data_IF_958637239512
#
_entry.id   IF_958637239512
#
_cell.length_a   1.000
_cell.length_b   1.000
_cell.length_c   1.000
_cell.angle_alpha   90.00
_cell.angle_beta   90.00
_cell.angle_gamma   90.00
#
_symmetry.space_group_name_H-M   'P 1'
#
loop_
_entity.id
_entity.type
_entity.pdbx_description
1 polymer ?
#
# COMPACT_ATOMS: atom_id res chain seq x y z
N UNK A 1 25.73 58.42 -25.48
CA UNK A 1 25.16 56.95 -25.83
C UNK A 1 25.95 56.57 -24.90
N UNK A 2 25.81 56.38 -23.12
CA UNK A 2 26.27 55.98 -22.41
C UNK A 2 26.47 54.28 -21.88
N UNK A 3 27.12 52.96 -21.86
CA UNK A 3 26.68 51.91 -21.82
C UNK A 3 27.69 51.85 -20.29
N UNK A 4 26.36 51.42 -19.31
CA UNK A 4 27.05 51.02 -18.01
C UNK A 4 27.11 49.11 -18.25
N UNK A 5 28.19 48.63 -18.01
CA UNK A 5 28.54 47.35 -17.94
C UNK A 5 28.25 46.88 -16.24
N UNK A 6 27.20 45.98 -16.37
CA UNK A 6 27.14 45.92 -14.96
C UNK A 6 27.38 44.18 -15.03
N UNK A 7 28.56 43.78 -14.16
CA UNK A 7 29.52 42.88 -13.95
C UNK A 7 28.32 41.88 -12.65
N UNK A 8 27.64 41.10 -12.76
CA UNK A 8 26.75 40.74 -11.56
C UNK A 8 28.00 39.30 -11.40
N UNK A 9 28.49 39.34 -10.29
CA UNK A 9 29.28 37.95 -9.51
C UNK A 9 28.74 37.26 -8.88
N UNK A 10 28.39 35.87 -9.63
CA UNK A 10 27.45 34.70 -9.46
C UNK A 10 28.60 34.36 -7.77
N UNK A 11 27.97 34.75 -6.91
CA UNK A 11 28.00 34.29 -5.29
C UNK A 11 27.67 32.55 -5.67
N UNK A 12 28.06 31.59 -5.28
CA UNK A 12 28.51 30.48 -5.45
C UNK A 12 27.32 29.97 -3.84
N UNK A 13 25.81 29.89 -3.93
CA UNK A 13 25.39 29.55 -2.65
C UNK A 13 25.90 28.34 -2.20
N UNK A 14 26.47 27.99 -1.17
CA UNK A 14 26.75 27.33 -0.26
C UNK A 14 26.05 26.61 0.29
N UNK A 15 26.48 25.27 -0.13
CA UNK A 15 24.91 24.02 -0.22
C UNK A 15 24.48 24.02 1.69
N UNK A 16 23.46 24.42 1.40
CA UNK A 16 22.70 24.28 3.29
C UNK A 16 23.07 22.73 3.26
N UNK A 17 23.30 22.71 4.55
CA UNK A 17 22.81 21.54 5.14
C UNK A 17 21.36 21.42 5.28
N UNK A 18 20.72 20.15 5.23
CA UNK A 18 19.65 20.75 5.00
C UNK A 18 19.35 20.46 6.94
N UNK A 19 18.91 21.69 7.15
CA UNK A 19 18.52 21.62 8.41
C UNK A 19 17.13 21.30 9.02
N UNK A 20 16.88 20.64 10.03
CA UNK A 20 15.74 20.21 10.08
C UNK A 20 14.55 20.47 10.42
N UNK A 21 13.95 20.50 9.33
CA UNK A 21 12.78 21.20 9.20
C UNK A 21 11.54 21.43 10.11
N UNK A 22 11.38 21.88 11.15
CA UNK A 22 10.31 22.05 12.25
C UNK A 22 8.59 21.99 11.41
N UNK A 23 8.46 22.44 10.24
CA UNK A 23 7.52 22.74 9.56
C UNK A 23 7.32 22.14 9.12
N UNK A 24 8.13 21.63 8.22
CA UNK A 24 7.73 20.19 6.97
C UNK A 24 7.41 18.84 8.03
N UNK A 25 8.07 18.39 9.20
CA UNK A 25 7.46 17.73 10.16
C UNK A 25 6.63 17.54 10.29
N UNK A 26 5.87 19.07 10.67
CA UNK A 26 4.29 19.47 11.41
C UNK A 26 3.74 19.06 10.77
N UNK A 27 4.24 19.58 8.80
CA UNK A 27 2.65 19.76 8.12
C UNK A 27 2.63 17.45 7.80
N UNK A 28 3.43 17.22 7.45
CA UNK A 28 3.32 15.74 7.38
C UNK A 28 2.59 15.26 8.46
N UNK A 29 3.24 15.15 9.63
CA UNK A 29 2.28 14.38 11.08
C UNK A 29 0.59 15.16 11.06
N UNK A 30 0.03 16.03 10.75
CA UNK A 30 -0.83 16.55 10.81
C UNK A 30 -1.61 16.14 9.40
N UNK A 31 -0.99 16.54 8.39
CA UNK A 31 -1.61 15.93 7.07
C UNK A 31 -1.14 14.07 6.92
N UNK A 32 -0.85 13.89 7.58
CA UNK A 32 -0.96 12.16 8.27
C UNK A 32 -2.38 11.65 9.02
N UNK A 33 -2.20 12.75 10.10
CA UNK A 33 -3.22 12.38 10.97
C UNK A 33 -4.39 12.66 10.48
N UNK A 34 -4.96 14.09 9.57
CA UNK A 34 -6.16 13.82 8.92
C UNK A 34 -6.39 12.93 8.10
N UNK A 35 -5.71 12.44 7.23
CA UNK A 35 -5.58 12.00 5.67
C UNK A 35 -6.15 10.51 6.58
N UNK A 36 -5.66 9.48 8.06
CA UNK A 36 -6.01 8.51 8.54
C UNK A 36 -7.13 8.77 8.81
N UNK A 37 -7.43 9.57 9.67
CA UNK A 37 -8.82 9.73 10.45
C UNK A 37 -9.95 9.91 9.15
N UNK A 38 -9.60 10.87 8.54
CA UNK A 38 -10.94 11.19 7.29
C UNK A 38 -11.08 9.28 6.06
N UNK A 39 -10.12 8.93 6.44
CA UNK A 39 -10.24 7.30 5.55
C UNK A 39 -10.76 6.60 6.57
N UNK A 40 -10.68 6.19 8.02
CA UNK A 40 -10.74 5.16 8.56
C UNK A 40 -12.77 5.81 8.96
N UNK A 41 -12.65 7.35 9.23
CA UNK A 41 -14.06 7.56 8.78
C UNK A 41 -15.03 7.09 8.03
N UNK A 42 -14.51 7.59 6.36
CA UNK A 42 -14.73 6.96 5.46
C UNK A 42 -15.19 5.11 5.38
N UNK A 43 -14.40 4.53 5.56
CA UNK A 43 -14.26 3.30 5.78
C UNK A 43 -15.42 3.06 6.64
N UNK A 44 -15.27 3.58 7.86
CA UNK A 44 -16.57 3.57 8.96
C UNK A 44 -18.16 3.42 8.29
N UNK A 45 -17.88 4.73 7.48
CA UNK A 45 -19.18 4.97 6.64
C UNK A 45 -19.71 4.06 5.82
N UNK A 46 -19.06 3.82 5.22
CA UNK A 46 -18.98 2.77 3.74
C UNK A 46 -18.90 1.30 3.78
N UNK A 47 -18.51 0.92 4.80
CA UNK A 47 -18.33 -0.36 4.97
C UNK A 47 -18.78 -1.23 6.29
N UNK A 48 -18.89 -0.14 7.68
CA UNK A 48 -19.06 -0.49 8.78
C UNK A 48 -20.45 -0.14 9.09
N UNK A 49 -21.00 0.87 9.15
CA UNK A 49 -22.23 1.35 9.25
C UNK A 49 -23.60 0.82 9.48
N UNK A 50 -23.57 0.23 8.35
CA UNK A 50 -25.11 -0.41 8.22
C UNK A 50 -25.13 -2.21 8.81
N UNK A 51 -23.95 -2.63 9.40
CA UNK A 51 -23.86 -3.85 10.00
C UNK A 51 -23.64 -3.81 11.87
N UNK A 52 -24.10 -4.98 12.43
CA UNK A 52 -24.53 -4.96 13.37
C UNK A 52 -23.10 -4.86 14.24
N UNK A 53 -22.71 -4.54 15.17
CA UNK A 53 -21.51 -5.00 16.10
C UNK A 53 -21.35 -5.88 17.23
N UNK A 54 -20.27 -6.51 17.16
CA UNK A 54 -20.13 -6.92 18.64
C UNK A 54 -18.90 -6.86 20.00
N UNK A 55 -18.61 -8.00 20.66
CA UNK A 55 -17.51 -7.44 21.17
C UNK A 55 -15.88 -8.01 19.99
N UNK A 56 -15.24 -7.09 20.73
CA UNK A 56 -13.96 -8.09 20.17
C UNK A 56 -13.78 -8.96 19.91
N UNK A 57 -13.01 -9.70 18.74
CA UNK A 57 -13.02 -11.18 18.46
C UNK A 57 -12.31 -11.43 16.94
N UNK A 58 -11.91 -12.26 17.39
CA UNK A 58 -10.38 -12.66 16.01
C UNK A 58 -11.35 -13.63 15.23
N UNK A 59 -10.94 -14.12 13.75
CA UNK A 59 -11.50 -15.23 13.14
C UNK A 59 -10.25 -15.30 12.59
N UNK A 60 -10.19 -16.51 11.32
CA UNK A 60 -9.52 -17.21 10.76
C UNK A 60 -9.84 -17.16 9.33
N UNK A 61 -9.97 -16.37 8.75
CA UNK A 61 -10.29 -16.23 7.16
C UNK A 61 -9.51 -16.43 5.88
N UNK A 62 -7.84 -17.20 6.10
CA UNK A 62 -7.52 -17.76 5.56
C UNK A 62 -7.79 -18.83 4.59
N UNK A 63 -8.75 -19.41 4.79
CA UNK A 63 -9.81 -19.78 4.01
C UNK A 63 -10.64 -18.89 2.43
N UNK A 64 -10.93 -17.89 2.77
CA UNK A 64 -11.55 -16.85 2.06
C UNK A 64 -10.33 -16.13 0.64
N UNK A 65 -11.70 -16.25 -0.11
CA UNK A 65 -11.12 -15.28 -1.51
C UNK A 65 -9.56 -15.76 -2.13
N UNK A 66 -9.39 -16.87 -2.11
CA UNK A 66 -7.99 -17.37 -2.53
C UNK A 66 -6.59 -16.35 -2.09
N UNK A 67 -7.17 -15.84 -0.80
CA UNK A 67 -5.85 -15.09 -0.35
C UNK A 67 -5.79 -13.57 -0.78
N UNK A 68 -6.75 -13.52 -1.67
CA UNK A 68 -6.35 -11.91 -2.61
C UNK A 68 -6.90 -10.70 -1.16
N UNK A 69 -7.48 -10.70 -0.51
CA UNK A 69 -7.78 -9.88 0.56
C UNK A 69 -6.39 -10.18 1.04
N UNK A 70 -5.68 -11.08 1.32
CA UNK A 70 -4.23 -10.77 2.29
C UNK A 70 -3.08 -10.16 1.44
N UNK A 71 -3.21 -10.52 -0.02
CA UNK A 71 -2.47 -10.08 -1.14
C UNK A 71 -2.94 -8.38 -1.35
N UNK A 72 -4.24 -8.23 -1.09
CA UNK A 72 -4.56 -6.27 -0.50
C UNK A 72 -3.87 -5.71 0.06
N UNK A 73 -4.09 -6.38 1.06
CA UNK A 73 -3.15 -6.17 2.91
C UNK A 73 -1.53 -5.84 2.52
N UNK A 74 -1.02 -6.82 1.91
CA UNK A 74 0.32 -6.62 1.97
C UNK A 74 0.88 -5.82 0.90
N UNK A 75 -0.06 -5.37 -0.32
CA UNK A 75 0.04 -4.68 -0.89
C UNK A 75 -0.31 -3.27 -0.80
N UNK A 76 -1.01 -2.67 0.19
CA UNK A 76 -1.56 -1.17 0.71
C UNK A 76 -0.23 -1.03 1.61
N UNK A 77 0.28 -2.19 2.55
CA UNK A 77 0.97 -1.95 3.58
C UNK A 77 2.22 -1.70 2.71
N UNK A 78 2.86 -2.61 1.93
CA UNK A 78 4.06 -1.61 0.90
C UNK A 78 4.35 -0.08 0.40
N UNK A 79 2.81 0.10 -0.25
CA UNK A 79 3.14 1.00 -0.87
C UNK A 79 2.81 2.84 0.13
N UNK A 80 2.25 2.27 1.21
CA UNK A 80 2.04 2.99 1.85
C UNK A 80 3.33 3.45 3.03
N UNK A 81 4.19 2.48 2.89
CA UNK A 81 5.58 1.96 3.46
C UNK A 81 6.25 3.11 2.58
N UNK A 82 6.39 2.49 1.27
CA UNK A 82 7.17 3.19 0.65
C UNK A 82 6.73 5.00 0.76
N UNK A 83 5.76 5.13 0.19
CA UNK A 83 5.51 6.84 0.15
C UNK A 83 5.43 7.51 1.77
N UNK A 84 5.75 7.26 2.75
CA UNK A 84 5.97 6.87 4.59
C UNK A 84 7.56 7.55 4.27
N UNK A 85 8.08 6.47 3.76
CA UNK A 85 9.43 6.59 4.18
C UNK A 85 9.77 7.66 2.92
N UNK A 86 9.34 8.28 1.51
CA UNK A 86 9.75 9.08 0.83
C UNK A 86 8.79 10.86 1.67
N UNK A 87 7.96 10.86 2.26
CA UNK A 87 7.47 11.61 2.93
C UNK A 87 8.42 12.42 4.31
N UNK A 88 8.64 11.11 5.39
CA UNK A 88 9.38 11.46 6.05
C UNK A 88 11.03 11.81 5.74
N UNK A 89 11.58 11.42 4.81
CA UNK A 89 12.88 11.84 3.96
C UNK A 89 12.25 13.41 4.18
N UNK A 90 11.32 13.71 2.98
CA UNK A 90 11.60 15.37 2.52
C UNK A 90 11.14 15.96 3.59
N UNK A 91 10.12 15.39 4.62
CA UNK A 91 10.38 16.46 6.01
C UNK A 91 11.46 16.84 6.88
N UNK A 92 12.66 16.04 6.44
CA UNK A 92 14.10 16.46 6.94
C UNK A 92 14.22 15.58 8.27
N UNK A 93 13.54 14.01 8.20
CA UNK A 93 13.61 13.25 9.30
C UNK A 93 15.55 12.69 9.05
N UNK A 94 15.78 11.81 9.73
CA UNK A 94 17.45 11.47 9.53
C UNK A 94 16.59 10.37 9.10
N UNK A 95 17.46 9.26 8.17
CA UNK A 95 17.16 8.03 7.54
C UNK A 95 16.67 7.21 8.11
N UNK A 96 17.49 6.96 9.57
CA UNK A 96 16.50 5.46 10.12
C UNK A 96 15.35 5.43 10.50
N UNK A 97 14.59 7.09 11.01
CA UNK A 97 13.68 7.34 11.53
C UNK A 97 12.33 7.03 10.42
N UNK A 98 13.30 8.07 9.34
CA UNK A 98 12.16 7.59 7.99
C UNK A 98 12.02 6.20 7.36
N UNK A 99 13.07 5.40 7.48
CA UNK A 99 12.75 3.96 6.79
C UNK A 99 11.92 3.96 8.07
N UNK A 100 11.89 3.29 9.38
CA UNK A 100 10.99 2.81 10.10
C UNK A 100 9.70 3.39 10.53
N UNK A 101 9.28 4.63 10.66
CA UNK A 101 8.28 5.52 10.86
C UNK A 101 7.42 5.57 9.90
N UNK A 102 8.08 5.87 8.45
CA UNK A 102 7.80 6.12 7.01
C UNK A 102 7.28 4.60 6.63
N UNK A 103 8.11 3.12 7.25
CA UNK A 103 7.73 1.93 6.30
C UNK A 103 7.17 1.45 7.17
N UNK A 104 6.88 1.65 8.27
CA UNK A 104 5.57 0.99 9.22
C UNK A 104 4.73 2.08 9.27
N UNK A 105 4.06 2.83 8.38
CA UNK A 105 2.90 3.73 8.34
C UNK A 105 1.50 2.70 7.93
N UNK A 106 1.89 1.88 7.10
CA UNK A 106 0.73 0.91 6.28
C UNK A 106 0.86 0.02 7.35
N UNK A 107 1.35 -0.92 8.16
CA UNK A 107 1.18 -1.60 8.49
C UNK A 107 0.10 -1.06 10.10
N UNK A 108 0.47 0.40 10.44
CA UNK A 108 -0.37 0.80 11.25
C UNK A 108 -1.67 0.76 11.01
N UNK A 109 -1.55 1.80 9.58
CA UNK A 109 -2.88 1.99 9.49
C UNK A 109 -3.75 0.64 8.88
N UNK A 110 -3.34 -0.23 8.63
CA UNK A 110 -3.97 -1.24 8.24
C UNK A 110 -4.06 -2.13 9.61
N UNK A 111 -3.95 -2.04 10.51
CA UNK A 111 -4.14 -2.94 12.18
C UNK A 111 -5.39 -1.88 12.80
N UNK A 112 -5.48 -0.81 12.45
CA UNK A 112 -6.56 -0.05 12.79
C UNK A 112 -7.85 -0.54 12.10
N UNK A 113 -7.83 -0.28 10.81
CA UNK A 113 -9.00 -1.41 9.83
C UNK A 113 -9.22 -2.86 10.83
N UNK A 114 -8.37 -3.41 11.05
CA UNK A 114 -7.88 -4.76 11.39
C UNK A 114 -9.27 -4.50 12.95
N UNK A 115 -8.41 -3.45 13.82
CA UNK A 115 -9.74 -3.16 14.99
C UNK A 115 -10.77 -2.56 14.84
N UNK A 116 -11.30 -2.01 13.82
CA UNK A 116 -12.63 -2.15 13.44
C UNK A 116 -13.44 -3.15 12.86
N UNK A 117 -12.61 -4.22 11.86
CA UNK A 117 -13.04 -5.38 12.20
C UNK A 117 -13.78 -6.67 13.30
N UNK A 118 -12.69 -6.55 14.22
CA UNK A 118 -12.81 -7.17 15.29
C UNK A 118 -13.96 -6.59 16.01
N UNK A 119 -14.43 -5.58 15.83
CA UNK A 119 -15.94 -5.34 16.63
C UNK A 119 -17.02 -4.71 15.69
N UNK A 120 -16.60 -5.40 14.58
CA UNK A 120 -18.36 -5.76 13.25
C UNK A 120 -18.64 -7.27 14.27
N UNK A 121 -19.90 -7.20 13.35
CA UNK A 121 -20.75 -8.79 13.49
C UNK A 121 -20.23 -9.86 12.33
N UNK A 122 -20.11 -8.72 11.18
CA UNK A 122 -20.03 -9.44 10.20
C UNK A 122 -18.87 -9.65 9.59
N UNK A 123 -17.66 -9.34 10.21
CA UNK A 123 -16.21 -9.51 9.81
C UNK A 123 -15.48 -9.58 11.63
N UNK A 124 -14.51 -9.97 11.85
CA UNK A 124 -13.62 -10.17 12.92
C UNK A 124 -11.94 -9.54 12.42
N UNK A 125 -10.97 -9.41 13.50
CA UNK A 125 -9.93 -8.93 13.25
C UNK A 125 -9.32 -10.36 13.12
N UNK A 126 -8.29 -10.05 11.71
CA UNK A 126 -7.39 -11.35 11.26
C UNK A 126 -6.14 -11.03 11.34
N UNK A 127 -5.88 -12.36 12.44
CA UNK A 127 -4.44 -12.59 12.43
C UNK A 127 -3.65 -13.01 11.14
N UNK A 128 -3.98 -13.25 9.87
CA UNK A 128 -3.98 -13.56 8.54
C UNK A 128 -3.62 -11.66 7.77
N UNK A 129 -4.44 -11.30 8.21
CA UNK A 129 -4.13 -9.82 7.24
C UNK A 129 -3.13 -9.10 8.60
N UNK A 130 -3.05 -9.07 9.50
CA UNK A 130 -1.83 -8.62 10.60
C UNK A 130 -0.52 -9.19 9.95
N UNK A 131 -0.49 -10.52 9.10
CA UNK A 131 0.92 -10.73 8.99
C UNK A 131 0.81 -10.57 7.71
N UNK A 132 0.17 -10.12 6.77
CA UNK A 132 0.03 -9.80 5.20
C UNK A 132 0.56 -8.15 5.34
N UNK A 133 -0.14 -7.42 6.09
CA UNK A 133 0.00 -6.52 6.40
C UNK A 133 1.70 -5.86 6.76
N UNK A 134 2.10 -6.53 7.84
CA UNK A 134 3.87 -6.78 8.47
C UNK A 134 4.73 -7.27 7.14
N UNK A 135 4.39 -8.13 6.28
CA UNK A 135 4.74 -8.33 5.95
C UNK A 135 5.32 -7.61 4.17
N UNK A 136 4.08 -6.78 3.95
CA UNK A 136 4.43 -5.34 3.31
C UNK A 136 5.23 -4.43 3.52
N UNK A 137 5.15 -4.09 5.10
CA UNK A 137 6.19 -2.98 5.81
C UNK A 137 7.60 -3.79 5.59
N UNK A 138 7.57 -5.04 5.77
CA UNK A 138 8.90 -5.45 6.26
C UNK A 138 9.55 -5.58 4.39
N UNK A 139 8.92 -6.00 3.12
CA UNK A 139 9.32 -5.82 2.22
C UNK A 139 9.55 -4.34 1.58
N UNK A 140 9.33 -2.97 2.32
CA UNK A 140 9.80 -1.94 2.06
C UNK A 140 11.05 -1.74 2.98
N UNK A 141 10.66 -2.10 3.93
CA UNK A 141 11.97 -1.56 5.15
C UNK A 141 12.72 -2.53 4.99
N UNK A 142 12.92 -3.38 4.70
CA UNK A 142 14.43 -4.04 4.37
C UNK A 142 15.01 -4.08 2.95
N UNK A 143 14.52 -3.47 1.97
CA UNK A 143 14.69 -2.89 0.56
C UNK A 143 15.10 -1.68 1.18
N UNK A 144 14.46 -0.31 1.95
CA UNK A 144 15.31 0.54 2.54
C UNK A 144 16.54 0.75 2.93
N UNK A 145 16.45 -0.44 4.01
CA UNK A 145 17.94 -0.55 4.59
C UNK A 145 19.05 -1.32 3.78
N UNK A 146 18.44 -2.27 3.19
CA UNK A 146 19.74 -2.74 2.40
C UNK A 146 20.47 -2.17 1.17
N UNK A 147 18.97 -1.29 0.80
CA UNK A 147 19.81 -1.04 -1.15
C UNK A 147 19.39 0.85 -1.01
N UNK A 148 18.74 1.24 -0.20
CA UNK A 148 18.29 2.49 -0.20
C UNK A 148 17.31 3.00 -1.25
N UNK A 149 16.82 1.50 -1.93
CA UNK A 149 16.07 1.65 -2.87
C UNK A 149 14.96 0.28 -3.16
N UNK A 150 13.69 0.72 -3.63
CA UNK A 150 12.72 -0.52 -3.83
C UNK A 150 13.26 -1.58 -5.05
N UNK A 151 14.00 -2.41 -5.48
CA UNK A 151 14.42 -3.18 -6.24
C UNK A 151 13.30 -4.18 -6.44
N UNK A 152 12.26 -4.89 -5.67
CA UNK A 152 11.34 -6.08 -5.83
C UNK A 152 9.70 -4.88 -5.23
N UNK A 153 8.94 -5.00 -6.13
CA UNK A 153 7.95 -4.28 -5.72
C UNK A 153 6.60 -4.72 -6.18
N UNK A 154 5.67 -4.49 -5.51
CA UNK A 154 4.68 -5.05 -5.24
C UNK A 154 3.84 -4.09 -6.46
N UNK A 155 2.62 -5.13 -7.45
CA UNK A 155 2.38 -3.88 -8.90
C UNK A 155 0.92 -4.43 -8.56
N UNK A 156 -0.02 -3.65 -8.72
CA UNK A 156 -1.68 -3.81 -8.66
C UNK A 156 -2.00 -4.07 -10.45
N UNK A 157 -3.03 -4.43 -11.25
CA UNK A 157 -3.48 -4.01 -11.65
C UNK A 157 -4.61 -4.95 -11.84
N UNK A 158 -5.97 -4.34 -12.63
CA UNK A 158 -7.62 -4.48 -12.41
C UNK A 158 -8.00 -4.87 -13.72
N UNK A 159 -8.84 -5.32 -14.31
CA UNK A 159 -9.71 -5.42 -14.95
C UNK A 159 -11.28 -6.06 -14.33
N UNK A 160 -12.05 -5.33 -15.09
CA UNK A 160 -13.44 -6.08 -14.17
C UNK A 160 -14.26 -7.45 -15.02
N UNK A 161 -14.23 -8.28 -13.64
CA UNK A 161 -14.41 -9.29 -14.02
C UNK A 161 -16.13 -9.46 -14.43
N UNK A 162 -16.43 -10.12 -15.01
CA UNK A 162 -17.67 -10.79 -15.33
C UNK A 162 -18.47 -11.23 -14.01
N UNK A 163 -17.61 -11.29 -12.91
CA UNK A 163 -18.71 -11.35 -11.70
C UNK A 163 -19.03 -10.49 -10.55
N UNK A 164 -18.44 -9.12 -10.99
CA UNK A 164 -19.04 -7.59 -11.23
C UNK A 164 -20.47 -7.42 -10.82
N UNK A 165 -20.39 -7.70 -12.25
CA UNK A 165 -22.12 -7.27 -12.95
C UNK A 165 -23.19 -8.21 -12.24
N UNK A 166 -22.69 -9.94 -12.18
CA UNK A 166 -23.89 -10.27 -11.28
C UNK A 166 -24.31 -10.24 -9.54
N UNK A 167 -22.82 -9.43 -9.04
CA UNK A 167 -23.02 -9.13 -7.80
C UNK A 167 -22.54 -7.99 -7.75
N UNK A 168 -22.78 -7.09 -7.72
CA UNK A 168 -22.62 -5.60 -7.57
C UNK A 168 -22.57 -5.01 -6.16
N UNK A 169 -23.38 -5.47 -5.37
CA UNK A 169 -23.81 -5.46 -3.85
C UNK A 169 -22.32 -5.67 -3.48
N UNK A 170 -22.28 -6.86 -3.42
CA UNK A 170 -20.47 -7.31 -2.78
C UNK A 170 -19.53 -6.94 -3.54
N UNK A 171 -19.17 -7.20 -4.98
CA UNK A 171 -18.11 -7.15 -5.94
C UNK A 171 -18.04 -5.60 -6.35
N UNK A 172 -19.32 -4.28 -5.95
CA UNK A 172 -19.16 -3.08 -6.30
C UNK A 172 -20.22 -2.85 -7.36
N UNK A 173 -20.64 -1.37 -7.13
CA UNK A 173 -21.84 -1.01 -7.93
C UNK A 173 -21.26 0.14 -9.39
N UNK A 174 -19.64 0.53 -9.17
CA UNK A 174 -19.08 1.27 -9.99
C UNK A 174 -17.35 0.71 -10.10
N UNK A 175 -16.57 1.51 -10.78
CA UNK A 175 -15.24 1.07 -11.25
C UNK A 175 -14.35 1.07 -9.84
N UNK A 176 -14.44 2.54 -9.21
CA UNK A 176 -13.67 2.80 -7.81
C UNK A 176 -13.76 1.17 -7.37
N UNK A 177 -15.32 1.24 -6.62
CA UNK A 177 -15.83 0.19 -5.41
C UNK A 177 -15.08 -1.90 -6.17
N UNK A 178 -15.24 -1.77 -7.76
CA UNK A 178 -14.83 -2.85 -8.12
C UNK A 178 -13.20 -3.30 -8.28
N UNK A 179 -12.02 -1.88 -8.35
CA UNK A 179 -10.60 -2.36 -8.08
C UNK A 179 -10.61 -2.36 -6.65
N UNK A 180 -11.61 -2.31 -5.85
CA UNK A 180 -11.10 -2.59 -4.43
C UNK A 180 -11.77 -4.10 -4.21
N UNK A 181 -13.29 -4.56 -4.14
CA UNK A 181 -13.86 -5.45 -4.30
C UNK A 181 -14.21 -6.89 -5.00
N UNK A 182 -13.94 -5.97 -6.02
CA UNK A 182 -14.27 -7.54 -7.56
C UNK A 182 -12.81 -8.26 -7.33
N UNK A 183 -12.83 -9.20 -6.41
CA UNK A 183 -11.06 -9.79 -6.35
C UNK A 183 -11.12 -10.88 -7.37
N UNK A 184 -12.30 -10.96 -7.85
CA UNK A 184 -11.89 -11.91 -9.31
C UNK A 184 -11.03 -11.00 -10.69
N UNK A 185 -11.34 -9.74 -10.47
CA UNK A 185 -10.55 -9.05 -11.83
C UNK A 185 -9.50 -7.93 -11.18
N UNK A 186 -8.92 -8.72 -9.94
CA UNK A 186 -7.62 -8.46 -9.44
C UNK A 186 -6.49 -9.18 -9.77
N UNK A 187 -4.94 -8.49 -9.83
CA UNK A 187 -3.86 -9.72 -10.50
C UNK A 187 -3.22 -8.66 -9.66
N UNK A 188 -1.85 -9.33 -8.76
CA UNK A 188 -1.15 -9.12 -7.50
C UNK A 188 0.56 -9.46 -8.65
N UNK A 189 1.30 -8.55 -8.51
CA UNK A 189 2.78 -9.24 -9.28
C UNK A 189 3.84 -8.72 -8.05
N UNK A 190 4.43 -9.51 -7.77
CA UNK A 190 6.14 -9.37 -7.70
C UNK A 190 6.80 -8.77 -8.55
N UNK A 191 7.33 -7.88 -8.79
CA UNK A 191 8.27 -7.01 -9.90
C UNK A 191 9.63 -7.30 -9.37
N UNK A 192 10.63 -7.68 -10.24
CA UNK A 192 11.62 -7.27 -10.26
C UNK A 192 13.01 -6.62 -11.17
N UNK A 193 13.21 -5.69 -10.75
CA UNK A 193 14.21 -5.01 -11.80
C UNK A 193 15.56 -5.82 -11.54
N UNK A 194 15.55 -6.67 -13.13
CA UNK A 194 16.44 -7.36 -13.14
C UNK A 194 18.21 -6.45 -13.56
N UNK A 195 17.91 -5.23 -13.61
CA UNK A 195 19.23 -4.57 -13.77
C UNK A 195 19.36 -4.14 -11.99
N UNK A 196 19.01 -3.68 -11.73
CA UNK A 196 19.08 -2.86 -10.14
C UNK A 196 19.92 -4.47 -9.41
N UNK A 197 18.64 -5.44 -9.31
CA UNK A 197 18.88 -6.47 -8.88
C UNK A 197 20.16 -7.20 -8.34
N UNK A 198 20.76 -7.31 -9.69
CA UNK A 198 21.89 -8.29 -10.44
C UNK A 198 23.13 -7.45 -10.51
N UNK A 199 23.01 -5.98 -10.11
CA UNK A 199 24.52 -4.19 -10.26
C UNK A 199 24.54 -4.77 -11.29
N UNK A 200 23.76 -4.91 -12.92
CA UNK A 200 24.23 -5.15 -14.46
C UNK A 200 25.10 -3.68 -14.60
N UNK A 201 26.56 -3.90 -15.04
CA UNK A 201 27.41 -2.97 -15.80
C UNK A 201 26.98 -2.33 -17.19
N UNK A 202 26.33 -3.24 -17.85
CA UNK A 202 26.50 -3.15 -19.02
C UNK A 202 25.06 -2.70 -19.78
N UNK A 203 25.18 -2.74 -20.91
CA UNK A 203 24.08 -1.93 -22.07
C UNK A 203 22.68 -3.17 -21.70
N UNK A 204 22.48 -3.54 -20.47
CA UNK A 204 21.09 -4.33 -19.64
C UNK A 204 20.37 -2.93 -20.12
N UNK A 205 19.29 -3.66 -20.36
CA UNK A 205 17.90 -2.36 -20.31
C UNK A 205 17.34 -1.80 -19.12
N UNK A 206 17.35 -0.64 -18.30
CA UNK A 206 16.84 -0.68 -17.17
C UNK A 206 15.59 -0.60 -17.29
N UNK A 207 14.87 -0.61 -17.72
CA UNK A 207 13.25 -0.68 -17.90
C UNK A 207 12.73 -2.40 -18.07
N UNK A 208 13.24 -3.32 -18.44
CA UNK A 208 13.23 -4.34 -18.05
C UNK A 208 13.21 -5.11 -16.81
N UNK A 209 11.97 -5.94 -16.57
CA UNK A 209 11.90 -6.61 -15.21
C UNK A 209 10.86 -7.88 -15.24
N UNK A 210 11.70 -8.56 -14.36
CA UNK A 210 10.51 -10.07 -14.51
C UNK A 210 9.55 -9.49 -13.59
N UNK A 211 8.66 -10.62 -13.38
CA UNK A 211 6.87 -10.02 -12.93
C UNK A 211 6.55 -11.54 -12.58
N UNK A 212 5.91 -12.10 -11.11
CA UNK A 212 5.45 -13.08 -11.38
C UNK A 212 3.91 -12.66 -10.75
N UNK A 213 3.01 -13.56 -11.42
CA UNK A 213 1.78 -13.17 -10.47
C UNK A 213 0.68 -13.86 -9.89
N UNK A 214 0.23 -13.19 -9.29
CA UNK A 214 -1.35 -14.03 -8.80
C UNK A 214 -2.46 -13.72 -8.74
N UNK A 215 -3.35 -14.16 -9.04
CA UNK A 215 -4.69 -13.71 -9.39
C UNK A 215 -5.63 -14.70 -9.01
N UNK A 216 -6.96 -14.76 -8.41
CA UNK A 216 -8.47 -15.85 -8.08
C UNK A 216 -9.04 -15.42 -9.16
N UNK A 217 -9.92 -16.07 -9.67
CA UNK A 217 -10.87 -16.48 -10.73
C UNK A 217 -12.10 -17.08 -10.13
N UNK A 218 -13.38 -17.33 -10.53
CA UNK A 218 -13.96 -17.90 -10.30
C UNK A 218 -14.85 -17.69 -8.40
N UNK A 219 -14.09 -16.83 -8.15
CA UNK A 219 -14.95 -17.08 -6.34
C UNK A 219 -16.61 -15.98 -6.42
N UNK A 220 -17.56 -16.75 -6.43
CA UNK A 220 -18.69 -15.80 -6.20
C UNK A 220 -18.94 -15.66 -4.26
N UNK A 221 -18.29 -16.70 -3.76
CA UNK A 221 -18.76 -16.54 -2.13
C UNK A 221 -17.27 -16.54 -1.68
N UNK A 222 -16.98 -15.98 -0.56
CA UNK A 222 -15.37 -15.85 0.57
C UNK A 222 -14.61 -17.45 0.52
N UNK A 223 -15.41 -18.58 1.10
CA UNK A 223 -15.26 -19.62 1.18
C UNK A 223 -15.92 -20.75 -0.69
N UNK A 224 -14.75 -21.98 -0.74
CA UNK A 224 -15.12 -22.73 -2.01
C UNK A 224 -16.23 -23.63 -1.07
N UNK A 225 -17.30 -23.89 -1.77
CA UNK A 225 -18.57 -24.37 -1.04
C UNK A 225 -18.74 -25.40 -1.99
N UNK A 226 -19.22 -27.01 -1.17
CA UNK A 226 -19.17 -28.50 -2.50
C UNK A 226 -20.24 -27.91 -3.34
N UNK A 227 -19.75 -28.14 -4.67
CA UNK A 227 -20.60 -28.19 -5.47
C UNK A 227 -20.62 -26.91 -6.62
N UNK A 228 -19.39 -25.91 -6.21
CA UNK A 228 -18.78 -24.90 -6.88
C UNK A 228 -18.13 -25.53 -7.98
N UNK A 229 -18.36 -24.74 -8.72
CA UNK A 229 -17.15 -24.81 -10.43
C UNK A 229 -16.18 -24.48 -10.05
N UNK A 230 -14.95 -24.96 -10.32
CA UNK A 230 -13.37 -25.12 -10.23
C UNK A 230 -13.08 -23.24 -10.24
N UNK A 231 -12.60 -23.22 -9.12
CA UNK A 231 -12.25 -21.76 -8.59
C UNK A 231 -10.41 -21.37 -8.86
N UNK A 232 -10.06 -20.70 -9.47
CA UNK A 232 -8.42 -21.25 -9.50
C UNK A 232 -7.55 -19.87 -9.57
#
# INVERSE_FOLDING_TARGET
MFSCIFLTTNAQELSTIPTFDKKKKNILLISEGVAYTATLIGLNSLWYKDYPRSSFHFINDNGEWLQMDKMGHMTASYYMGVTGIKAYKWAGMNEKTSIWYGGLSGSFFLTAVEILDGFSAQWGASSGDLIANTMGSALCISQALLWDEQKIQLKYSYNKSFWADKNPEQLGENLIQNMLKDYNGQKYWLSFNIKSLLELENNFPPWLSLSIGYSGYGMKNPYHEEGDPERM
#
